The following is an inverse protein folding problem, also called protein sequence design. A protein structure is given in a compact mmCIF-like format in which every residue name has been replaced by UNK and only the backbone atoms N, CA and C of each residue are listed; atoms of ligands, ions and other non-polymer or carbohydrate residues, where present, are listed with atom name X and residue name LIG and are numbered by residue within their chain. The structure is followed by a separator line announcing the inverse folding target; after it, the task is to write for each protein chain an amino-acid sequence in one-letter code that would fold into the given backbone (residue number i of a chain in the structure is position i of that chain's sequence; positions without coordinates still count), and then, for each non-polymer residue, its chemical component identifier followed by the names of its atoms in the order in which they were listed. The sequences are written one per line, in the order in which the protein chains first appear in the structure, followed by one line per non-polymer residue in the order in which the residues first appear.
data_IF_958436513560
#
_entry.id   IF_958436513560
#
_cell.length_a   1.000
_cell.length_b   1.000
_cell.length_c   1.000
_cell.angle_alpha   90.00
_cell.angle_beta   90.00
_cell.angle_gamma   90.00
#
_symmetry.space_group_name_H-M   'P 1'
#
loop_
_entity.id
_entity.type
_entity.pdbx_description
1 polymer ?
#
# COMPACT_ATOMS: atom_id res chain seq x y z
N UNK A 1 9.35 -59.95 48.56
CA UNK A 1 10.93 -60.83 47.86
C UNK A 1 11.35 -60.89 46.54
N UNK A 2 12.84 -60.27 46.14
CA UNK A 2 13.01 -60.19 44.85
C UNK A 2 12.62 -59.18 43.83
N UNK A 3 13.16 -58.06 43.80
CA UNK A 3 14.06 -56.97 42.83
C UNK A 3 15.10 -57.71 41.81
N UNK A 4 14.80 -57.40 40.65
CA UNK A 4 16.03 -57.58 39.52
C UNK A 4 16.21 -56.43 38.66
N UNK A 5 17.28 -55.72 38.94
CA UNK A 5 17.90 -54.60 38.87
C UNK A 5 18.91 -54.89 37.33
N UNK A 6 18.81 -54.75 36.25
CA UNK A 6 19.59 -54.44 35.52
C UNK A 6 19.72 -53.21 34.84
N UNK A 7 21.85 -52.85 35.23
CA UNK A 7 21.94 -51.46 34.90
C UNK A 7 22.74 -51.60 33.37
N UNK A 8 22.68 -50.56 32.64
CA UNK A 8 23.46 -50.64 31.49
C UNK A 8 23.32 -48.85 30.68
N UNK A 9 24.04 -48.50 30.69
CA UNK A 9 24.16 -46.82 30.26
C UNK A 9 24.44 -46.14 29.16
N UNK A 10 24.47 -45.62 28.13
CA UNK A 10 24.54 -44.94 26.79
C UNK A 10 23.69 -43.84 26.66
N UNK A 11 23.95 -42.01 27.04
CA UNK A 11 24.53 -41.42 26.18
C UNK A 11 23.92 -40.95 24.59
N UNK A 12 23.62 -40.21 24.51
CA UNK A 12 23.77 -39.25 23.00
C UNK A 12 23.37 -39.63 21.81
N UNK A 13 22.02 -38.78 21.51
CA UNK A 13 22.20 -38.02 20.26
C UNK A 13 21.07 -36.86 20.16
N UNK A 14 20.66 -35.90 20.73
CA UNK A 14 19.38 -34.72 20.06
C UNK A 14 20.02 -34.74 18.71
N UNK A 15 18.58 -35.68 18.14
CA UNK A 15 18.19 -35.56 16.78
C UNK A 15 17.69 -33.91 16.79
N UNK A 16 18.53 -32.98 15.99
CA UNK A 16 18.25 -32.14 15.49
C UNK A 16 17.32 -32.77 14.26
N UNK A 17 15.99 -32.20 14.52
CA UNK A 17 15.68 -32.92 13.18
C UNK A 17 15.58 -31.40 12.02
N UNK A 18 17.03 -30.88 11.83
CA UNK A 18 17.05 -29.97 10.54
C UNK A 18 15.97 -31.01 9.36
N UNK A 19 14.99 -29.93 9.18
CA UNK A 19 13.85 -29.82 8.61
C UNK A 19 14.81 -28.98 7.20
N UNK A 20 15.33 -30.06 6.22
CA UNK A 20 15.98 -29.37 4.88
C UNK A 20 14.96 -29.20 4.68
N UNK A 21 14.30 -28.00 4.03
CA UNK A 21 13.74 -27.46 3.46
C UNK A 21 13.77 -28.11 2.07
N UNK A 22 13.20 -29.02 1.67
CA UNK A 22 13.15 -29.27 0.09
C UNK A 22 12.40 -28.31 -0.56
N UNK A 23 13.56 -26.96 -1.22
CA UNK A 23 13.19 -26.44 -2.48
C UNK A 23 12.42 -27.20 -3.97
N UNK A 24 11.22 -27.28 -3.63
CA UNK A 24 10.69 -27.94 -4.73
C UNK A 24 8.86 -27.99 -4.69
N UNK A 25 8.97 -26.62 -5.91
CA UNK A 25 6.96 -26.49 -6.17
C UNK A 25 6.21 -26.03 -6.80
N UNK A 26 6.28 -24.46 -6.37
CA UNK A 26 6.07 -23.15 -6.66
C UNK A 26 5.96 -22.53 -7.63
N UNK A 27 5.32 -22.36 -8.44
CA UNK A 27 5.23 -21.96 -9.80
C UNK A 27 4.49 -21.03 -9.96
N UNK A 28 5.27 -20.15 -11.03
CA UNK A 28 3.61 -18.88 -11.84
C UNK A 28 2.95 -19.92 -12.89
N UNK A 29 1.62 -19.61 -13.49
CA UNK A 29 0.92 -20.51 -14.49
C UNK A 29 0.64 -19.07 -15.25
N UNK A 30 0.61 -18.84 -16.19
CA UNK A 30 0.02 -17.95 -17.45
C UNK A 30 -1.46 -18.44 -17.57
N UNK A 31 -2.89 -17.53 -17.03
CA UNK A 31 -3.77 -17.66 -17.44
C UNK A 31 -3.99 -17.32 -19.30
N UNK A 32 -5.01 -17.84 -19.28
CA UNK A 32 -5.88 -17.85 -20.78
C UNK A 32 -6.24 -16.54 -21.57
N UNK A 33 -6.91 -15.61 -20.15
CA UNK A 33 -6.61 -13.84 -20.26
C UNK A 33 -5.45 -13.39 -20.40
N UNK A 34 -3.86 -13.69 -20.26
CA UNK A 34 -2.72 -13.63 -20.11
C UNK A 34 -2.75 -12.72 -18.62
N UNK A 35 -3.55 -12.63 -17.18
CA UNK A 35 -2.68 -12.85 -15.86
C UNK A 35 -1.85 -14.19 -15.52
N UNK A 36 -1.70 -14.05 -14.16
CA UNK A 36 -1.13 -15.11 -13.71
C UNK A 36 -0.97 -15.37 -12.40
N UNK A 37 -1.33 -16.60 -12.12
CA UNK A 37 -1.85 -17.23 -10.67
C UNK A 37 -0.53 -17.83 -10.28
N UNK A 38 -0.20 -17.79 -9.10
CA UNK A 38 0.37 -18.84 -7.63
C UNK A 38 0.40 -19.73 -7.26
N UNK A 39 0.51 -21.03 -8.31
CA UNK A 39 0.61 -21.99 -7.77
C UNK A 39 1.77 -22.94 -6.25
N UNK A 40 0.95 -23.20 -5.53
CA UNK A 40 1.64 -23.88 -3.87
C UNK A 40 1.95 -25.20 -4.47
N UNK A 41 2.54 -25.78 -3.99
CA UNK A 41 3.51 -27.04 -3.94
C UNK A 41 2.51 -28.04 -3.94
N UNK A 42 1.25 -28.21 -2.71
CA UNK A 42 -0.09 -28.84 -3.04
C UNK A 42 -1.18 -28.68 -4.09
N UNK A 43 -0.58 -28.17 -5.01
CA UNK A 43 -1.33 -27.64 -5.68
C UNK A 43 -2.54 -26.58 -5.85
N UNK A 44 -2.81 -25.92 -4.76
CA UNK A 44 -3.77 -25.12 -3.99
C UNK A 44 -2.66 -23.22 -4.94
N UNK A 45 -3.57 -22.39 -4.94
CA UNK A 45 -3.24 -20.60 -4.96
C UNK A 45 -3.31 -19.86 -4.84
N UNK A 46 -1.99 -19.30 -4.36
CA UNK A 46 -2.16 -18.11 -3.51
C UNK A 46 -3.44 -17.35 -3.60
N UNK A 47 -4.57 -17.10 -3.25
CA UNK A 47 -5.42 -16.18 -2.84
C UNK A 47 -5.46 -14.66 -1.76
N UNK A 48 -5.94 -13.71 -2.32
CA UNK A 48 -5.48 -12.73 -1.43
C UNK A 48 -4.56 -13.20 -0.48
N UNK A 49 -3.23 -12.61 -1.10
CA UNK A 49 -1.94 -13.15 0.03
C UNK A 49 -0.83 -12.38 -0.98
N UNK A 50 0.36 -12.55 -0.03
CA UNK A 50 1.76 -12.41 -0.87
C UNK A 50 2.19 -13.47 -1.86
N UNK A 51 3.07 -13.66 -2.42
CA UNK A 51 3.72 -14.95 -2.79
C UNK A 51 4.76 -14.73 -2.75
N UNK A 52 5.63 -16.22 -2.19
CA UNK A 52 6.65 -16.20 -1.51
C UNK A 52 7.98 -14.99 -2.12
N UNK A 53 7.64 -14.86 -3.63
CA UNK A 53 8.53 -14.15 -4.37
C UNK A 53 8.37 -12.44 -3.75
N UNK A 54 7.32 -12.24 -3.16
CA UNK A 54 6.71 -10.60 -3.18
C UNK A 54 6.10 -10.30 -4.08
N UNK A 55 5.33 -10.83 -4.96
CA UNK A 55 3.96 -10.58 -5.52
C UNK A 55 2.28 -10.40 -4.93
N UNK A 56 1.44 -9.85 -4.79
CA UNK A 56 0.34 -9.74 -4.11
C UNK A 56 -0.44 -10.30 -5.32
N UNK A 57 -1.27 -11.81 -5.01
CA UNK A 57 -2.06 -12.07 -5.58
C UNK A 57 -3.15 -11.98 -5.47
N UNK A 58 -4.11 -11.77 -6.43
CA UNK A 58 -5.73 -11.17 -6.03
C UNK A 58 -6.43 -11.91 -5.66
N UNK A 59 -7.26 -11.57 -5.07
CA UNK A 59 -8.77 -12.38 -4.19
C UNK A 59 -9.32 -13.03 -5.25
N UNK A 60 -9.04 -13.47 -6.53
CA UNK A 60 -9.42 -13.89 -7.54
C UNK A 60 -8.15 -14.98 -8.14
N UNK A 61 -7.65 -15.30 -7.42
CA UNK A 61 -5.91 -15.76 -7.48
C UNK A 61 -4.91 -15.75 -9.09
N UNK A 62 -5.23 -14.29 -9.24
CA UNK A 62 -4.90 -13.58 -10.71
C UNK A 62 -3.60 -12.74 -10.25
N UNK A 63 -2.31 -13.01 -11.11
CA UNK A 63 -1.30 -11.40 -10.85
C UNK A 63 -1.72 -10.52 -11.97
N UNK A 64 -1.64 -9.23 -11.30
CA UNK A 64 -1.65 -8.00 -12.33
C UNK A 64 -0.58 -7.20 -12.75
N UNK A 65 0.13 -6.88 -13.19
CA UNK A 65 1.35 -5.59 -12.88
C UNK A 65 1.35 -4.82 -12.49
N UNK A 66 2.31 -4.96 -11.51
CA UNK A 66 2.31 -3.54 -10.92
C UNK A 66 2.78 -1.90 -11.34
N UNK A 67 2.41 -1.42 -10.51
CA UNK A 67 2.55 0.41 -10.83
C UNK A 67 4.12 0.47 -10.05
N UNK A 68 5.21 1.47 -11.13
CA UNK A 68 6.30 1.70 -10.39
C UNK A 68 6.04 3.27 -10.29
N UNK A 69 6.32 3.69 -9.20
CA UNK A 69 5.98 4.95 -8.46
C UNK A 69 7.56 4.98 -7.14
N UNK A 70 8.10 5.96 -7.51
CA UNK A 70 9.27 6.65 -7.00
C UNK A 70 9.92 5.23 -6.72
N UNK A 71 10.38 4.60 -7.99
CA UNK A 71 11.53 3.58 -8.34
C UNK A 71 10.76 2.63 -7.19
N UNK A 72 9.87 2.24 -6.40
CA UNK A 72 9.16 1.04 -6.01
C UNK A 72 8.18 0.37 -6.62
N UNK A 73 8.07 -0.62 -6.56
CA UNK A 73 6.66 -1.57 -7.41
C UNK A 73 6.12 -1.61 -5.78
N UNK A 74 4.39 -0.48 -6.55
CA UNK A 74 3.28 -0.99 -5.60
C UNK A 74 2.07 -1.97 -6.32
N UNK A 75 1.88 -2.79 -5.39
CA UNK A 75 1.00 -3.43 -5.87
C UNK A 75 -0.35 -3.45 -6.29
N UNK A 76 -0.52 -3.71 -7.48
CA UNK A 76 -1.98 -3.46 -7.75
C UNK A 76 -2.96 -4.00 -7.05
N UNK A 77 -4.17 -3.47 -6.74
CA UNK A 77 -5.30 -3.98 -5.68
C UNK A 77 -6.02 -4.61 -6.46
N UNK A 78 -7.17 -5.40 -5.83
CA UNK A 78 -8.22 -6.16 -6.52
C UNK A 78 -9.34 -5.46 -5.92
N UNK A 79 -9.55 -5.07 -4.39
CA UNK A 79 -10.76 -4.44 -4.36
C UNK A 79 -10.19 -2.93 -3.07
N UNK A 80 -10.55 -2.47 -3.10
CA UNK A 80 -10.47 -1.23 -2.44
C UNK A 80 -10.13 -1.95 -0.65
N UNK A 81 -9.47 -0.81 -0.57
CA UNK A 81 -8.65 -1.50 0.70
C UNK A 81 -9.91 -0.95 2.14
N UNK A 82 -10.39 -1.69 3.02
CA UNK A 82 -11.09 -1.85 3.96
C UNK A 82 -10.74 -0.72 4.80
N UNK A 83 -11.57 0.05 5.50
CA UNK A 83 -11.18 1.76 6.49
C UNK A 83 -11.47 0.97 8.05
N UNK A 84 -11.89 -0.48 8.06
CA UNK A 84 -12.01 -0.87 8.69
C UNK A 84 -10.75 -1.94 9.39
N UNK A 85 -9.71 -1.94 8.57
CA UNK A 85 -8.68 -2.70 8.93
C UNK A 85 -8.42 -2.03 10.35
N UNK A 86 -7.54 -3.35 11.38
CA UNK A 86 -6.65 -2.95 12.68
C UNK A 86 -5.37 -1.80 12.19
N UNK A 87 -4.69 -1.71 11.08
CA UNK A 87 -3.95 -1.09 10.95
C UNK A 87 -4.15 -0.51 9.61
N UNK A 88 -3.74 0.78 8.85
CA UNK A 88 -3.69 1.30 8.01
C UNK A 88 -1.93 1.06 7.20
N UNK A 89 -2.89 0.16 5.88
CA UNK A 89 -1.88 0.07 5.22
C UNK A 89 -0.96 -0.88 5.89
N UNK A 90 -1.63 -2.07 6.57
CA UNK A 90 -1.30 -3.23 7.20
C UNK A 90 -0.08 -4.29 5.87
N UNK A 91 0.84 -4.44 6.56
CA UNK A 91 1.77 -5.35 5.76
C UNK A 91 2.25 -4.41 4.76
N UNK A 92 2.03 -3.36 4.07
CA UNK A 92 2.84 -2.45 3.28
C UNK A 92 3.80 -1.84 3.91
N UNK A 93 4.61 -1.92 5.50
CA UNK A 93 5.72 -1.18 6.17
C UNK A 93 7.18 -1.25 5.06
N UNK A 94 7.73 -2.21 3.87
CA UNK A 94 8.72 -1.93 3.03
C UNK A 94 8.35 -1.16 1.85
N UNK A 95 7.14 -1.08 1.41
CA UNK A 95 6.83 -0.29 0.31
C UNK A 95 6.98 1.24 0.90
N UNK A 96 6.43 1.89 2.18
CA UNK A 96 6.54 2.77 2.19
C UNK A 96 8.29 3.15 2.69
N UNK A 97 8.98 2.13 3.23
CA UNK A 97 10.89 2.02 3.47
C UNK A 97 11.44 2.15 1.97
N UNK A 98 10.89 1.71 0.94
CA UNK A 98 11.66 1.63 -0.42
C UNK A 98 10.98 3.54 -0.78
N UNK A 99 10.61 3.98 -0.84
CA UNK A 99 9.95 5.04 -1.05
C UNK A 99 10.51 6.06 -0.03
N UNK A 100 10.26 6.05 1.19
CA UNK A 100 11.33 6.96 1.62
C UNK A 100 12.86 6.91 1.94
N UNK A 101 13.28 5.61 1.19
CA UNK A 101 15.05 5.70 0.98
C UNK A 101 15.03 5.96 -0.81
N UNK A 102 14.22 6.43 -1.65
CA UNK A 102 13.56 6.88 -2.63
C UNK A 102 14.01 8.67 -2.88
N UNK A 103 13.63 9.15 -1.94
CA UNK A 103 12.67 10.24 -1.50
C UNK A 103 14.24 10.97 -0.30
N UNK A 104 14.91 10.17 0.26
CA UNK A 104 16.24 10.69 0.92
C UNK A 104 17.29 11.15 -0.29
N UNK A 105 17.52 9.76 -1.50
CA UNK A 105 18.48 9.92 -2.15
C UNK A 105 18.28 11.12 -3.08
N UNK A 106 16.73 11.72 -3.51
CA UNK A 106 16.21 12.65 -4.09
C UNK A 106 16.89 13.74 -3.79
N UNK A 107 16.43 14.24 -2.40
CA UNK A 107 15.85 15.31 -2.11
C UNK A 107 16.04 15.22 -0.23
N UNK A 108 16.93 14.43 0.09
CA UNK A 108 17.28 14.36 1.55
C UNK A 108 16.18 14.21 2.59
N UNK A 109 16.33 14.89 3.58
CA UNK A 109 15.18 14.64 4.15
C UNK A 109 14.13 15.56 4.91
N UNK A 110 13.92 16.24 3.36
CA UNK A 110 12.61 17.56 2.73
C UNK A 110 11.30 16.59 3.16
N UNK A 111 10.95 15.27 3.22
CA UNK A 111 10.08 14.35 2.47
C UNK A 111 9.98 13.28 4.14
N UNK A 112 9.18 13.40 4.64
CA UNK A 112 8.95 11.85 5.75
C UNK A 112 7.51 11.61 5.98
N UNK A 113 7.46 10.28 5.31
CA UNK A 113 6.13 9.47 5.66
C UNK A 113 5.93 9.20 7.45
N UNK A 114 5.17 9.12 8.22
CA UNK A 114 4.33 8.73 9.24
C UNK A 114 3.24 7.64 9.30
N UNK A 115 3.81 6.42 9.84
CA UNK A 115 2.41 5.75 9.91
C UNK A 115 2.09 5.58 11.31
N UNK A 116 0.91 5.59 11.40
CA UNK A 116 0.16 5.03 13.09
C UNK A 116 -1.01 4.15 12.60
N UNK A 117 -1.79 3.52 13.64
CA UNK A 117 -2.68 2.40 13.21
C UNK A 117 -3.73 2.73 12.51
N UNK A 118 -4.18 3.95 12.41
CA UNK A 118 -5.28 4.56 11.80
C UNK A 118 -4.86 5.51 10.72
N UNK A 119 -3.72 6.04 10.51
CA UNK A 119 -3.37 7.85 9.83
C UNK A 119 -1.79 7.62 9.34
N UNK A 120 -1.95 7.72 8.13
CA UNK A 120 -0.72 8.04 7.59
C UNK A 120 -0.24 9.43 6.84
N UNK A 121 0.69 10.23 7.27
CA UNK A 121 0.86 11.52 7.03
C UNK A 121 2.15 11.46 6.12
N UNK A 122 2.31 12.37 5.13
CA UNK A 122 3.19 12.74 4.43
C UNK A 122 3.90 14.14 5.10
N UNK A 123 5.14 14.39 5.69
CA UNK A 123 5.30 15.69 6.26
C UNK A 123 6.83 16.50 5.56
N UNK A 124 6.56 17.27 5.82
CA UNK A 124 7.69 18.30 4.98
C UNK A 124 8.74 18.48 6.31
N UNK A 125 9.98 18.14 6.28
CA UNK A 125 11.19 18.44 7.06
C UNK A 125 11.54 19.55 7.32
N UNK A 126 11.90 20.98 7.48
CA UNK A 126 12.77 21.74 6.91
C UNK A 126 13.42 22.13 8.71
N UNK A 127 14.48 21.90 8.53
CA UNK A 127 15.28 22.11 10.35
C UNK A 127 14.30 21.02 11.35
N UNK A 128 14.30 21.23 12.34
CA UNK A 128 13.57 20.42 13.86
C UNK A 128 11.97 20.82 13.23
N UNK A 129 11.90 21.58 12.20
CA UNK A 129 10.28 21.85 12.47
C UNK A 129 9.55 20.60 11.01
N UNK A 130 8.79 19.89 11.14
CA UNK A 130 7.60 19.03 10.86
C UNK A 130 6.09 19.56 10.19
N UNK A 131 5.94 19.87 9.13
CA UNK A 131 4.87 20.39 8.79
C UNK A 131 3.88 19.16 8.04
N UNK A 132 2.77 18.85 8.44
CA UNK A 132 1.82 18.09 7.59
C UNK A 132 1.51 18.42 6.17
N UNK A 133 1.96 17.96 5.20
CA UNK A 133 1.31 18.03 3.67
C UNK A 133 0.02 17.73 3.41
N UNK A 134 0.25 16.02 3.60
CA UNK A 134 -1.19 15.84 3.37
C UNK A 134 -0.98 14.30 4.29
N UNK A 135 -2.24 14.46 5.09
CA UNK A 135 -2.52 12.82 5.39
C UNK A 135 -3.68 11.97 5.00
N UNK A 136 -4.08 10.91 5.03
CA UNK A 136 -4.91 9.59 5.10
C UNK A 136 -5.56 9.03 6.13
N UNK A 137 -6.17 9.73 6.92
CA UNK A 137 -7.04 8.75 8.12
C UNK A 137 -8.25 7.63 7.77
N UNK A 138 -8.00 6.44 8.93
CA UNK A 138 -9.45 5.40 8.76
C UNK A 138 -10.34 6.26 9.36
N UNK A 139 -11.47 6.01 8.84
CA UNK A 139 -12.98 6.22 9.64
C UNK A 139 -13.54 5.05 9.64
N UNK A 140 -13.44 4.25 10.42
CA UNK A 140 -14.28 2.95 10.31
C UNK A 140 -15.51 2.80 10.91
N UNK A 141 -16.60 3.96 11.12
CA UNK A 141 -17.40 4.10 11.89
C UNK A 141 -18.30 4.80 10.68
N UNK A 142 -17.93 5.90 9.93
CA UNK A 142 -18.30 6.19 8.25
C UNK A 142 -17.93 5.51 7.25
N UNK A 143 -17.06 4.35 7.38
CA UNK A 143 -16.99 3.12 6.53
C UNK A 143 -16.17 4.01 4.98
N UNK A 144 -15.26 4.98 5.78
CA UNK A 144 -14.33 5.80 4.61
C UNK A 144 -13.03 6.28 5.47
N UNK A 145 -12.30 6.45 4.20
CA UNK A 145 -11.45 7.52 4.73
C UNK A 145 -10.97 8.42 4.66
N UNK A 146 -10.20 9.84 5.38
CA UNK A 146 -9.80 10.92 5.46
C UNK A 146 -8.59 11.19 4.97
N UNK A 147 -8.79 11.59 3.46
CA UNK A 147 -7.76 12.59 2.29
C UNK A 147 -7.86 13.48 3.33
N UNK A 148 -6.79 14.35 3.41
CA UNK A 148 -6.36 15.86 3.51
C UNK A 148 -5.14 16.33 2.80
N UNK A 149 -4.82 17.08 2.06
CA UNK A 149 -3.80 17.49 1.60
C UNK A 149 -3.88 19.53 1.76
N UNK A 150 -3.01 19.99 1.96
CA UNK A 150 -2.46 21.08 2.64
C UNK A 150 -1.26 21.42 1.54
N UNK A 151 -1.00 21.35 0.20
CA UNK A 151 0.56 21.39 -0.40
C UNK A 151 -0.02 21.30 -1.63
N UNK A 152 0.81 21.92 -2.37
CA UNK A 152 1.03 22.11 -4.29
C UNK A 152 1.31 20.82 -4.63
N UNK A 153 0.60 20.17 -5.62
CA UNK A 153 0.90 18.91 -6.52
C UNK A 153 0.84 18.85 -7.79
N UNK A 154 2.13 18.72 -8.31
CA UNK A 154 2.66 18.86 -9.81
C UNK A 154 2.44 17.16 -10.39
N UNK A 155 1.74 17.23 -11.49
CA UNK A 155 1.50 16.42 -11.99
C UNK A 155 2.75 16.13 -13.62
N UNK A 156 2.63 17.37 -14.21
CA UNK A 156 4.14 17.34 -15.25
C UNK A 156 4.25 18.51 -14.87
N UNK A 157 5.97 18.53 -15.67
CA UNK A 157 7.13 19.32 -15.29
C UNK A 157 7.84 19.49 -16.96
N UNK A 158 8.64 20.49 -16.96
CA UNK A 158 9.40 20.90 -17.22
C UNK A 158 11.09 21.32 -16.93
N UNK A 159 11.66 20.84 -16.80
CA UNK A 159 13.36 21.06 -16.60
C UNK A 159 13.19 20.63 -14.82
N UNK A 160 14.03 21.19 -13.97
CA UNK A 160 13.95 20.59 -12.72
C UNK A 160 12.50 19.96 -11.81
N UNK A 161 12.86 18.93 -10.94
CA UNK A 161 12.06 18.30 -10.90
C UNK A 161 11.41 18.69 -9.46
N UNK A 162 10.14 19.52 -9.88
CA UNK A 162 10.26 20.33 -8.38
C UNK A 162 9.06 19.69 -7.22
N UNK A 163 9.10 20.55 -6.15
CA UNK A 163 8.67 19.60 -4.93
C UNK A 163 7.51 19.08 -4.60
N UNK A 164 6.71 19.60 -5.35
CA UNK A 164 5.20 19.53 -5.53
C UNK A 164 5.09 17.88 -6.37
N UNK A 165 6.11 17.66 -7.03
CA UNK A 165 5.98 16.90 -8.24
C UNK A 165 6.38 15.64 -6.97
N UNK A 166 6.95 15.58 -6.30
CA UNK A 166 7.29 14.27 -5.40
C UNK A 166 6.40 14.17 -4.24
N UNK A 167 5.32 15.33 -4.18
CA UNK A 167 3.90 15.21 -3.20
C UNK A 167 2.83 14.32 -3.48
N UNK A 168 3.26 15.13 -5.16
CA UNK A 168 1.85 14.01 -6.19
C UNK A 168 2.18 12.54 -6.43
N UNK A 169 3.46 12.22 -6.32
CA UNK A 169 4.12 10.59 -6.22
C UNK A 169 3.90 10.08 -4.97
N UNK A 170 4.26 10.77 -3.94
CA UNK A 170 3.34 10.06 -2.44
C UNK A 170 2.14 9.77 -2.04
N UNK A 171 1.31 11.15 -3.04
CA UNK A 171 -0.11 10.48 -3.03
C UNK A 171 -0.31 9.82 -3.99
N UNK A 172 -0.25 9.08 -5.10
CA UNK A 172 -0.24 8.50 -6.19
C UNK A 172 0.11 6.93 -5.16
N UNK A 173 0.99 6.77 -4.37
CA UNK A 173 1.47 5.66 -3.53
C UNK A 173 0.12 4.92 -3.07
N UNK A 174 0.19 6.17 -2.00
CA UNK A 174 -1.19 5.89 -1.06
C UNK A 174 -1.97 5.43 -1.60
N UNK A 175 -2.54 6.41 -2.83
CA UNK A 175 -4.25 5.79 -2.99
C UNK A 175 -3.93 4.30 -4.33
N UNK A 176 -2.80 4.30 -4.83
CA UNK A 176 -2.36 3.00 -5.16
C UNK A 176 -3.05 1.32 -4.47
N UNK A 177 -1.79 1.50 -3.26
CA UNK A 177 -1.80 1.12 -1.75
C UNK A 177 -3.69 0.85 -1.21
N UNK A 178 -4.50 1.77 -2.12
CA UNK A 178 -5.63 2.04 -1.04
C UNK A 178 -7.20 1.79 -2.45
N UNK A 179 -6.27 2.01 -3.56
CA UNK A 179 -7.39 1.50 -4.68
C UNK A 179 -7.17 0.72 -5.70
N UNK A 180 -7.81 0.05 -6.76
CA UNK A 180 -6.95 -0.76 -7.90
C UNK A 180 -7.38 0.32 -8.92
N UNK A 181 -8.14 1.41 -8.78
CA UNK A 181 -8.00 2.60 -9.39
C UNK A 181 -7.22 3.32 -9.12
N UNK A 182 -6.23 3.40 -8.62
CA UNK A 182 -5.31 4.84 -7.52
C UNK A 182 -4.98 6.07 -8.58
N UNK A 183 -4.35 5.58 -9.65
CA UNK A 183 -4.16 6.60 -10.33
C UNK A 183 -5.26 7.51 -11.04
N UNK A 184 -6.28 6.98 -11.25
CA UNK A 184 -7.24 7.33 -11.35
C UNK A 184 -8.19 8.36 -9.98
N UNK A 185 -8.15 7.77 -9.16
CA UNK A 185 -8.38 8.47 -8.15
C UNK A 185 -7.20 9.45 -7.45
N UNK A 186 -6.08 9.48 -7.59
CA UNK A 186 -5.11 10.03 -7.60
C UNK A 186 -5.27 11.68 -8.53
N UNK A 187 -5.82 11.28 -10.19
CA UNK A 187 -6.01 11.95 -10.82
C UNK A 187 -7.25 13.10 -10.34
N UNK A 188 -8.09 12.40 -9.73
CA UNK A 188 -9.79 13.27 -9.52
C UNK A 188 -8.85 13.94 -8.21
N UNK A 189 -8.68 13.79 -7.46
CA UNK A 189 -7.89 14.00 -5.71
C UNK A 189 -6.58 15.41 -6.76
N UNK A 190 -6.06 15.30 -7.80
CA UNK A 190 -5.21 16.32 -8.41
C UNK A 190 -6.18 17.46 -9.38
N UNK A 191 -6.83 17.15 -9.68
CA UNK A 191 -7.75 18.34 -10.80
C UNK A 191 -8.84 18.75 -9.48
N UNK A 192 -8.63 18.04 -9.23
CA UNK A 192 -10.32 18.84 -7.81
C UNK A 192 -9.46 19.59 -7.13
N UNK A 193 -7.91 19.76 -6.48
CA UNK A 193 -7.02 20.46 -5.68
C UNK A 193 -6.66 21.51 -6.59
N UNK A 194 -5.47 21.04 -7.61
CA UNK A 194 -5.16 22.40 -8.80
C UNK A 194 -5.94 22.73 -9.73
N UNK A 195 -6.54 21.81 -10.50
CA UNK A 195 -7.35 22.04 -11.84
C UNK A 195 -8.41 22.61 -12.15
N UNK A 196 -8.95 22.00 -12.90
CA UNK A 196 -10.29 22.31 -13.36
C UNK A 196 -11.48 21.37 -13.02
N UNK A 197 -11.28 20.72 -11.85
CA UNK A 197 -11.94 19.71 -11.17
C UNK A 197 -12.62 18.20 -12.67
N UNK A 198 -12.45 18.58 -13.66
CA UNK A 198 -12.61 17.36 -15.25
C UNK A 198 -13.54 16.25 -14.35
N UNK A 199 -12.83 15.78 -12.98
CA UNK A 199 -13.73 14.53 -12.64
C UNK A 199 -15.67 14.82 -11.90
N UNK A 200 -15.41 15.64 -12.13
CA UNK A 200 -16.40 16.39 -11.56
C UNK A 200 -16.53 16.07 -9.47
N UNK A 201 -15.90 16.33 -9.26
CA UNK A 201 -15.82 16.11 -7.60
C UNK A 201 -16.91 17.27 -7.38
N UNK A 202 -17.47 16.64 -6.44
CA UNK A 202 -18.75 17.79 -5.78
C UNK A 202 -18.46 18.06 -4.20
N UNK A 203 -18.67 19.01 -4.16
CA UNK A 203 -19.08 19.44 -2.50
C UNK A 203 -20.08 19.16 -1.90
N UNK A 204 -19.61 18.35 -0.99
CA UNK A 204 -20.57 17.39 -0.06
C UNK A 204 -21.43 16.45 -0.56
N UNK A 205 -20.71 15.56 -1.64
CA UNK A 205 -21.89 14.83 -2.40
C UNK A 205 -21.08 14.15 -3.42
N UNK A 206 -21.03 12.40 -3.59
CA UNK A 206 -20.28 11.21 -3.85
C UNK A 206 -20.19 11.63 -5.06
N UNK A 207 -19.32 11.44 -5.88
CA UNK A 207 -18.67 10.92 -7.23
C UNK A 207 -18.11 9.93 -7.48
N UNK A 208 -18.42 9.01 -8.45
CA UNK A 208 -17.94 8.00 -8.46
C UNK A 208 -16.61 8.26 -9.54
N UNK A 209 -15.99 7.54 -8.66
CA UNK A 209 -14.16 7.55 -9.78
C UNK A 209 -13.50 6.53 -9.52
N UNK A 210 -13.38 5.35 -10.86
CA UNK A 210 -13.13 3.83 -10.77
C UNK A 210 -13.84 3.08 -9.52
N UNK A 211 -13.29 2.42 -8.86
CA UNK A 211 -13.64 1.24 -7.91
C UNK A 211 -14.52 2.49 -6.58
N UNK A 212 -13.99 3.69 -6.26
CA UNK A 212 -14.33 4.57 -5.13
C UNK A 212 -15.26 5.43 -5.39
N UNK A 213 -15.56 5.97 -3.94
CA UNK A 213 -16.41 7.06 -4.66
C UNK A 213 -15.63 8.56 -3.67
N UNK A 214 -16.00 9.60 -4.16
CA UNK A 214 -15.05 10.35 -3.17
C UNK A 214 -16.10 11.25 -3.36
N UNK A 215 -16.06 12.65 -2.28
CA UNK A 215 -17.02 13.51 -2.28
C UNK A 215 -15.98 14.84 -1.58
N UNK A 216 -15.97 16.31 -1.43
CA UNK A 216 -15.17 17.16 -1.12
C UNK A 216 -15.69 18.17 -0.27
N UNK A 217 -14.66 18.46 0.64
CA UNK A 217 -15.17 19.67 1.36
C UNK A 217 -14.21 20.53 1.20
N UNK A 218 -14.33 21.85 1.18
CA UNK A 218 -13.41 22.91 1.67
C UNK A 218 -12.72 23.07 3.20
N UNK A 219 -12.01 22.96 3.23
CA UNK A 219 -11.10 23.52 4.35
C UNK A 219 -10.32 24.79 4.58
N UNK A 220 -10.24 25.57 5.75
CA UNK A 220 -9.45 26.37 5.44
C UNK A 220 -7.68 26.16 4.89
N UNK A 221 -7.30 26.38 3.94
CA UNK A 221 -6.16 26.26 3.62
C UNK A 221 -6.10 24.65 3.48
N UNK A 222 -6.79 23.76 3.07
CA UNK A 222 -6.83 22.83 2.67
C UNK A 222 -7.99 22.00 1.70
N UNK A 223 -7.88 21.22 1.02
CA UNK A 223 -8.47 20.13 0.62
C UNK A 223 -9.11 18.55 1.13
N UNK A 224 -9.98 18.97 1.68
CA UNK A 224 -10.63 17.69 2.55
C UNK A 224 -11.24 17.09 1.91
N UNK A 225 -11.06 15.29 1.24
CA UNK A 225 -11.89 14.07 0.62
C UNK A 225 -12.21 13.38 1.15
N UNK A 226 -13.17 12.68 1.67
CA UNK A 226 -13.98 11.15 1.81
C UNK A 226 -13.71 10.43 0.76
N UNK A 227 -13.31 9.55 0.87
CA UNK A 227 -12.92 8.75 0.07
C UNK A 227 -13.76 7.05 0.54
N UNK A 228 -14.22 6.05 -0.07
CA UNK A 228 -14.80 4.91 0.66
C UNK A 228 -15.11 4.52 -1.08
N UNK A 229 -14.94 2.55 -0.92
CA UNK A 229 -15.58 1.83 -1.89
C UNK A 229 -16.82 1.97 -2.78
N UNK A 230 -16.95 2.15 -3.51
CA UNK A 230 -18.06 2.18 -4.57
C UNK A 230 -19.22 1.50 -4.90
N UNK A 231 -18.56 -0.01 -4.42
CA UNK A 231 -19.12 -1.27 -4.22
C UNK A 231 -19.00 -2.58 -3.37
#
# INVERSE_FOLDING_TARGET
MRIKIKKAMAVGLLMAAILSFNAYGAQWIKAPDGSWIYQNDDGTHVTDGFTPDGYYINGTGRWQENTVILDTNIPNRNSFRSPAEEKIFDGCDEIFNQVQRKLYRDIGNARRFQLSNTRLRLNRVEDEKSTELFSLEQDPQAGEFKLTIRCGLTREYSGDVPMSWYNFQCLRVVLNLLSRTGDQLADAVYYSWEGDNRYGVKLEQWTNVGDAQISYRAADGAGVYSIRPAF
#
